data_IF_768028995008
#
_entry.id   IF_768028995008
#
_cell.length_a   1.000
_cell.length_b   1.000
_cell.length_c   1.000
_cell.angle_alpha   90.00
_cell.angle_beta   90.00
_cell.angle_gamma   90.00
#
_symmetry.space_group_name_H-M   'P 1'
#
loop_
_entity.id
_entity.type
_entity.pdbx_description
1 polymer ?
#
# COMPACT_ATOMS: atom_id res chain seq x y z
N UNK A 1 -6.25 -11.90 11.59
CA UNK A 1 -5.47 -11.36 12.47
C UNK A 1 -4.68 -10.79 12.67
N UNK A 2 -3.81 -11.25 11.55
CA UNK A 2 -2.48 -10.32 11.85
C UNK A 2 -2.63 -9.44 10.84
N UNK A 3 -3.30 -9.03 9.79
CA UNK A 3 -3.57 -8.10 8.60
C UNK A 3 -4.12 -6.71 9.49
N UNK A 4 -5.08 -7.08 10.34
CA UNK A 4 -5.57 -5.98 11.43
C UNK A 4 -4.87 -5.71 12.23
N UNK A 5 -3.66 -6.64 12.73
CA UNK A 5 -2.94 -6.26 13.93
C UNK A 5 -1.99 -5.04 13.32
N UNK A 6 -1.33 -5.50 12.01
CA UNK A 6 -0.74 -4.73 11.15
C UNK A 6 -0.96 -3.03 10.88
N UNK A 7 -2.34 -3.26 10.96
CA UNK A 7 -3.44 -2.12 10.51
C UNK A 7 -3.42 -0.96 11.89
N UNK A 8 -3.51 -2.08 12.66
CA UNK A 8 -3.47 -0.81 14.09
C UNK A 8 -2.03 -0.52 14.27
N UNK A 9 -0.74 -1.53 14.26
CA UNK A 9 0.21 -1.39 14.57
C UNK A 9 0.99 0.07 13.56
N UNK A 10 0.29 -0.06 12.84
CA UNK A 10 0.65 1.10 11.64
C UNK A 10 0.52 2.65 11.94
N UNK A 11 -0.78 2.68 13.11
CA UNK A 11 -0.98 3.78 13.84
C UNK A 11 -0.35 4.24 15.20
N UNK A 12 -0.26 2.92 15.65
CA UNK A 12 0.04 3.36 17.22
C UNK A 12 2.36 3.51 16.95
N UNK A 13 2.75 2.97 16.15
CA UNK A 13 3.72 2.70 15.90
C UNK A 13 4.54 4.04 15.82
N UNK A 14 3.82 5.12 14.85
CA UNK A 14 4.41 6.74 14.74
C UNK A 14 4.13 7.13 16.30
N UNK A 15 2.68 6.84 16.31
CA UNK A 15 2.24 7.57 17.85
C UNK A 15 3.32 7.66 19.06
N UNK A 16 3.63 6.31 19.53
CA UNK A 16 4.43 6.00 20.35
C UNK A 16 6.02 6.26 20.38
N UNK A 17 6.47 6.43 18.79
CA UNK A 17 7.58 7.66 18.82
C UNK A 17 7.84 8.56 19.00
N UNK A 18 6.57 9.71 18.64
CA UNK A 18 6.35 10.83 18.97
C UNK A 18 6.06 10.78 20.73
N UNK A 19 5.48 9.98 21.04
CA UNK A 19 4.66 10.50 22.83
C UNK A 19 6.33 10.12 23.11
N UNK A 20 7.31 9.05 23.11
CA UNK A 20 8.55 9.12 23.97
C UNK A 20 9.93 10.29 23.07
N UNK A 21 9.41 10.67 22.01
CA UNK A 21 10.34 11.66 21.88
C UNK A 21 10.18 12.92 21.70
N UNK A 22 8.83 13.23 21.16
CA UNK A 22 8.00 14.56 21.74
C UNK A 22 8.47 15.35 20.14
N UNK A 23 9.66 14.82 19.10
CA UNK A 23 9.74 15.52 18.19
C UNK A 23 9.45 14.86 16.71
N UNK A 24 8.24 15.41 15.95
CA UNK A 24 8.45 14.83 14.27
C UNK A 24 9.70 14.42 13.54
N UNK A 25 10.77 14.92 13.52
CA UNK A 25 11.75 14.70 12.89
C UNK A 25 12.20 13.80 13.25
N UNK A 26 12.54 13.12 14.88
CA UNK A 26 12.85 12.14 15.18
C UNK A 26 11.96 10.93 14.57
N UNK A 27 10.47 11.16 14.77
CA UNK A 27 9.82 9.86 14.44
C UNK A 27 9.68 9.83 12.34
N UNK A 28 9.79 11.23 11.97
CA UNK A 28 10.25 10.55 10.22
C UNK A 28 11.51 9.91 10.33
N UNK A 29 12.65 9.95 11.09
CA UNK A 29 13.93 9.61 10.99
C UNK A 29 13.40 8.31 10.96
N UNK A 30 13.19 7.76 12.38
CA UNK A 30 12.53 6.12 12.89
C UNK A 30 11.81 5.95 11.37
N UNK A 31 10.89 6.14 11.00
CA UNK A 31 10.06 5.54 9.93
C UNK A 31 11.35 5.22 8.34
N UNK A 32 11.72 6.40 8.23
CA UNK A 32 12.98 5.70 7.39
C UNK A 32 13.91 5.01 7.28
N UNK A 33 14.44 5.07 8.29
CA UNK A 33 15.55 3.69 9.10
C UNK A 33 14.87 2.74 8.24
N UNK A 34 13.30 2.30 9.23
CA UNK A 34 13.03 1.07 9.46
C UNK A 34 12.62 0.92 7.57
N UNK A 35 12.19 1.84 7.06
CA UNK A 35 12.00 1.41 5.63
C UNK A 35 12.54 1.44 4.54
N UNK A 36 13.63 1.51 4.97
CA UNK A 36 14.89 1.67 4.06
C UNK A 36 15.54 0.03 4.02
N UNK A 37 15.79 -0.75 5.11
CA UNK A 37 15.62 -2.09 5.23
C UNK A 37 14.69 -2.83 4.88
N UNK A 38 13.34 -2.23 5.32
CA UNK A 38 12.03 -3.20 4.53
C UNK A 38 12.28 -3.36 2.54
N UNK A 39 12.35 -2.47 2.20
CA UNK A 39 12.71 -2.48 1.04
C UNK A 39 13.76 -3.46 0.05
N UNK A 40 14.49 -3.66 0.99
CA UNK A 40 15.76 -4.70 0.42
C UNK A 40 15.26 -5.70 0.75
N UNK A 41 14.23 -6.51 1.87
CA UNK A 41 14.19 -7.64 2.64
C UNK A 41 12.58 -8.26 1.82
N UNK A 42 11.67 -6.69 1.20
CA UNK A 42 10.87 -7.12 -0.06
C UNK A 42 11.62 -7.90 -1.37
N UNK A 43 12.43 -7.52 -1.90
CA UNK A 43 13.49 -8.38 -3.41
C UNK A 43 13.84 -9.43 -2.15
N UNK A 44 14.07 -9.81 -1.41
CA UNK A 44 14.51 -11.03 -0.94
C UNK A 44 13.49 -12.22 -0.19
N UNK A 45 12.30 -11.56 -0.27
CA UNK A 45 10.90 -12.13 0.51
C UNK A 45 10.77 -13.39 -0.24
N UNK A 46 10.96 -13.60 -1.87
CA UNK A 46 10.97 -14.51 -2.65
C UNK A 46 11.56 -16.15 -2.38
N UNK A 47 13.60 -15.10 -2.52
CA UNK A 47 14.02 -16.38 -2.06
C UNK A 47 13.62 -16.93 -1.17
N UNK A 48 13.92 -16.32 0.28
CA UNK A 48 13.46 -16.85 1.46
C UNK A 48 11.83 -17.84 1.87
N UNK A 49 11.12 -17.94 1.09
CA UNK A 49 9.58 -17.83 0.82
C UNK A 49 10.12 -19.70 0.25
N UNK A 50 10.69 -19.18 -0.84
CA UNK A 50 11.35 -20.79 -1.86
C UNK A 50 12.22 -21.85 -1.12
N UNK A 51 12.87 -21.37 -0.45
CA UNK A 51 13.48 -21.83 0.76
C UNK A 51 12.94 -22.46 2.26
N UNK A 52 12.04 -21.49 2.86
CA UNK A 52 11.86 -22.08 3.47
C UNK A 52 10.44 -22.56 4.00
N UNK A 53 9.60 -22.33 2.86
CA UNK A 53 8.08 -22.72 2.70
C UNK A 53 7.11 -21.90 3.00
N UNK A 54 6.25 -21.86 2.82
CA UNK A 54 5.18 -21.02 2.66
C UNK A 54 4.19 -20.66 3.64
N UNK A 55 4.24 -21.72 4.20
CA UNK A 55 3.17 -22.05 5.64
C UNK A 55 4.37 -21.36 6.92
N UNK A 56 5.57 -22.05 7.08
CA UNK A 56 6.87 -21.77 7.90
C UNK A 56 7.10 -20.60 8.01
N UNK A 57 7.20 -19.25 6.78
CA UNK A 57 7.23 -18.33 6.62
C UNK A 57 6.52 -17.24 7.56
N UNK A 58 5.32 -17.57 6.83
CA UNK A 58 3.54 -17.08 7.63
C UNK A 58 4.37 -17.27 8.69
N UNK A 59 3.96 -18.19 9.50
CA UNK A 59 4.41 -18.37 11.46
C UNK A 59 5.60 -17.74 11.43
N UNK A 60 7.14 -17.86 11.21
CA UNK A 60 7.62 -16.97 11.45
C UNK A 60 8.12 -15.60 11.28
N UNK A 61 7.40 -15.07 10.61
CA UNK A 61 7.02 -13.63 10.23
C UNK A 61 5.98 -13.52 11.20
N UNK A 62 5.02 -13.77 12.28
CA UNK A 62 4.02 -12.82 12.37
C UNK A 62 4.96 -13.27 13.88
N UNK A 63 4.99 -14.32 14.07
CA UNK A 63 6.59 -14.66 15.46
C UNK A 63 7.21 -13.36 15.26
N UNK A 64 7.72 -13.24 14.30
CA UNK A 64 8.94 -12.37 14.70
C UNK A 64 8.38 -10.00 14.83
N UNK A 65 7.29 -10.57 14.29
CA UNK A 65 6.48 -9.17 14.37
C UNK A 65 5.85 -8.97 15.26
N UNK A 66 5.34 -10.26 16.54
CA UNK A 66 5.15 -10.11 17.49
C UNK A 66 6.01 -9.87 18.77
N UNK A 67 7.30 -10.35 18.55
CA UNK A 67 8.44 -10.43 19.39
C UNK A 67 9.16 -8.70 19.33
N UNK A 68 9.00 -8.70 17.91
CA UNK A 68 9.29 -6.99 17.84
C UNK A 68 8.82 -5.93 18.68
N UNK A 69 7.03 -5.98 18.46
CA UNK A 69 6.54 -5.11 19.26
C UNK A 69 6.12 -5.56 20.84
N UNK A 70 6.36 -6.49 20.44
CA UNK A 70 6.46 -7.40 22.39
C UNK A 70 7.75 -6.68 23.04
N UNK A 71 8.89 -6.45 22.49
CA UNK A 71 10.36 -5.79 22.79
C UNK A 71 10.15 -4.29 22.61
N UNK A 72 9.38 -3.63 21.87
CA UNK A 72 9.00 -2.17 22.37
C UNK A 72 8.23 -2.08 23.88
N UNK A 73 7.65 -2.67 23.99
CA UNK A 73 7.07 -2.73 25.80
C UNK A 73 8.08 -3.06 26.65
N UNK A 74 8.78 -3.99 26.26
CA UNK A 74 9.71 -4.56 27.27
C UNK A 74 10.66 -3.69 27.37
N UNK A 75 11.32 -2.88 26.49
CA UNK A 75 11.71 -2.11 26.83
C UNK A 75 11.63 -0.74 27.28
N UNK A 76 10.12 -0.53 27.14
CA UNK A 76 9.56 0.74 27.87
C UNK A 76 9.58 0.79 28.98
N UNK A 77 9.29 -0.46 29.70
CA UNK A 77 9.35 -0.74 30.92
C UNK A 77 10.70 -0.69 31.84
N UNK A 78 11.63 -1.18 31.02
CA UNK A 78 12.84 -1.81 31.67
C UNK A 78 14.07 -0.78 31.83
N UNK A 79 14.24 -0.37 30.38
CA UNK A 79 15.69 0.51 29.74
C UNK A 79 15.31 1.81 29.49
N UNK A 80 13.77 2.31 29.32
CA UNK A 80 13.19 3.22 28.52
C UNK A 80 13.50 3.32 27.09
N UNK A 81 12.41 4.13 26.35
CA UNK A 81 12.59 3.84 24.72
C UNK A 81 13.51 4.76 24.68
N UNK A 82 14.65 4.48 23.32
CA UNK A 82 15.61 5.29 22.86
C UNK A 82 15.04 5.47 21.03
N UNK A 83 15.25 6.18 20.39
CA UNK A 83 15.39 6.34 19.21
C UNK A 83 16.28 5.18 18.35
N UNK A 84 17.46 4.72 19.00
CA UNK A 84 17.57 3.32 18.73
C UNK A 84 16.93 2.01 18.66
N UNK A 85 16.43 1.93 19.97
CA UNK A 85 15.25 0.70 20.26
C UNK A 85 14.50 0.72 18.81
N UNK A 86 13.59 2.14 19.02
CA UNK A 86 12.49 2.22 17.98
C UNK A 86 13.06 1.57 16.54
N UNK A 87 14.30 1.99 16.22
CA UNK A 87 15.48 1.54 15.20
C UNK A 87 15.40 -0.22 14.85
N UNK A 88 16.02 -0.45 15.67
CA UNK A 88 16.38 -1.84 15.59
C UNK A 88 15.16 -2.66 15.90
N UNK A 89 13.93 -2.58 16.85
CA UNK A 89 12.83 -3.47 16.64
C UNK A 89 11.91 -2.94 15.78
N UNK A 90 11.54 -1.98 15.29
CA UNK A 90 11.12 -1.59 13.89
C UNK A 90 11.32 -2.32 12.63
N UNK A 91 13.22 -2.73 12.86
CA UNK A 91 14.15 -3.04 11.28
C UNK A 91 13.33 -4.53 11.71
N UNK A 92 13.49 -5.37 12.56
CA UNK A 92 13.10 -6.84 13.17
C UNK A 92 11.86 -6.96 12.80
N UNK A 93 10.56 -5.76 12.70
CA UNK A 93 9.48 -6.20 12.40
C UNK A 93 9.19 -5.95 11.15
N UNK A 94 9.50 -5.33 10.43
CA UNK A 94 9.81 -5.35 8.84
C UNK A 94 10.48 -6.25 8.07
N UNK A 95 11.17 -6.92 8.44
CA UNK A 95 12.09 -7.97 8.32
C UNK A 95 10.95 -9.27 8.59
N UNK A 96 10.21 -9.27 9.51
CA UNK A 96 9.12 -10.45 9.48
C UNK A 96 8.07 -9.77 8.52
N UNK A 97 7.16 -8.85 8.65
CA UNK A 97 6.15 -8.49 8.44
C UNK A 97 6.27 -8.77 6.38
N UNK A 98 6.98 -8.32 5.55
CA UNK A 98 7.31 -8.26 4.17
C UNK A 98 7.13 -9.68 3.50
N UNK A 99 8.46 -10.76 3.64
CA UNK A 99 8.35 -12.04 3.54
C UNK A 99 6.63 -12.69 3.74
N UNK A 100 6.47 -11.76 5.53
CA UNK A 100 4.44 -12.91 6.07
C UNK A 100 3.96 -12.08 5.19
N UNK A 101 3.27 -11.35 4.51
CA UNK A 101 2.78 -10.81 3.79
C UNK A 101 2.29 -11.43 2.26
N UNK A 102 3.87 -11.81 1.73
CA UNK A 102 4.30 -12.34 0.85
C UNK A 102 3.94 -13.84 0.46
N UNK A 103 4.37 -14.29 1.83
CA UNK A 103 4.04 -16.22 2.29
C UNK A 103 2.45 -15.94 2.19
N UNK A 104 1.42 -15.16 2.92
CA UNK A 104 0.25 -15.19 3.00
C UNK A 104 -0.56 -14.86 1.91
N UNK A 105 -0.41 -14.24 0.79
CA UNK A 105 -0.81 -14.15 -0.68
C UNK A 105 -0.46 -15.50 -1.55
N UNK A 106 0.82 -16.43 -1.11
CA UNK A 106 1.07 -17.32 -1.88
C UNK A 106 0.59 -18.49 -1.25
N UNK A 107 -0.09 -18.49 0.51
CA UNK A 107 -0.93 -19.39 0.36
C UNK A 107 -2.64 -19.56 0.64
N UNK A 108 -2.30 -18.66 -0.81
CA UNK A 108 -4.18 -18.70 -0.97
C UNK A 108 -4.40 -19.93 -2.32
N UNK A 109 -3.46 -20.21 -2.94
CA UNK A 109 -3.58 -21.09 -3.56
C UNK A 109 -3.65 -23.11 -2.86
N UNK A 110 -2.81 -22.84 -1.95
CA UNK A 110 -2.79 -23.71 -1.13
C UNK A 110 -4.09 -24.22 0.08
N UNK A 111 -4.40 -23.02 0.24
CA UNK A 111 -6.08 -23.02 0.78
C UNK A 111 -6.96 -23.77 -0.24
N UNK A 112 -7.30 -23.04 -1.21
CA UNK A 112 -8.15 -23.25 -2.33
C UNK A 112 -8.18 -24.89 -2.29
N UNK A 113 -6.81 -25.20 -2.75
CA UNK A 113 -6.84 -26.60 -3.24
C UNK A 113 -7.43 -27.72 -1.58
N UNK A 114 -6.83 -27.05 -0.52
CA UNK A 114 -7.34 -27.93 0.73
C UNK A 114 -8.51 -27.70 0.87
N UNK A 115 -9.66 -26.51 0.36
CA UNK A 115 -10.74 -26.75 1.05
C UNK A 115 -11.55 -26.63 -0.06
N UNK A 116 -11.30 -27.31 -1.36
CA UNK A 116 -11.88 -27.62 -1.96
C UNK A 116 -12.57 -26.38 -3.12
N UNK A 117 -12.53 -25.11 -2.92
CA UNK A 117 -12.76 -23.79 -3.20
C UNK A 117 -12.33 -23.66 -4.60
N UNK A 118 -12.85 -22.29 -5.18
CA UNK A 118 -12.06 -22.08 -6.64
C UNK A 118 -10.66 -20.89 -5.31
N UNK A 119 -9.67 -20.59 -6.94
CA UNK A 119 -8.62 -19.75 -6.38
C UNK A 119 -9.27 -18.57 -6.41
N UNK A 120 -10.48 -18.31 -7.15
CA UNK A 120 -10.97 -16.90 -7.46
C UNK A 120 -11.64 -16.53 -5.87
N UNK A 121 -12.85 -17.70 -5.16
CA UNK A 121 -13.19 -17.50 -4.03
C UNK A 121 -12.04 -17.27 -2.57
N UNK A 122 -11.04 -17.55 -2.99
CA UNK A 122 -10.26 -17.46 -1.44
C UNK A 122 -9.41 -16.52 -1.65
N UNK A 123 -8.59 -15.42 -3.27
CA UNK A 123 -8.56 -14.37 -3.17
C UNK A 123 -9.52 -13.51 -3.25
N UNK A 124 -10.63 -13.23 -3.51
CA UNK A 124 -11.92 -11.74 -3.11
C UNK A 124 -12.01 -12.68 -1.95
N UNK A 125 -11.95 -13.39 -1.03
CA UNK A 125 -11.87 -13.24 0.70
C UNK A 125 -11.01 -12.40 1.26
N UNK A 126 -9.53 -13.04 0.74
CA UNK A 126 -8.57 -12.11 1.48
C UNK A 126 -8.45 -11.42 1.02
N UNK A 127 -8.82 -10.91 -0.37
CA UNK A 127 -9.34 -8.91 -0.62
C UNK A 127 -10.05 -8.67 0.69
N UNK A 128 -11.06 -9.07 0.66
CA UNK A 128 -12.23 -8.45 1.80
C UNK A 128 -11.64 -8.09 3.22
N UNK A 129 -11.13 -9.29 3.45
CA UNK A 129 -10.52 -9.52 5.13
C UNK A 129 -9.52 -8.27 4.65
N UNK A 130 -8.25 -7.92 3.71
CA UNK A 130 -7.48 -7.42 3.97
C UNK A 130 -8.62 -5.58 3.86
N UNK A 131 -9.00 -5.52 2.81
CA UNK A 131 -9.89 -4.12 2.90
C UNK A 131 -10.79 -4.17 4.17
N UNK A 132 -11.14 -4.78 5.06
CA UNK A 132 -11.52 -4.54 6.23
C UNK A 132 -10.91 -3.97 7.28
N UNK A 133 -9.69 -4.80 7.32
CA UNK A 133 -8.54 -4.45 7.83
C UNK A 133 -7.44 -3.14 8.20
N UNK A 134 -7.66 -2.57 6.36
CA UNK A 134 -7.38 -1.46 6.14
C UNK A 134 -8.78 -0.29 6.90
N UNK A 135 -9.68 -0.92 6.62
CA UNK A 135 -11.13 0.02 7.34
C UNK A 135 -11.05 0.61 8.69
N UNK A 136 -11.15 -0.84 9.23
CA UNK A 136 -11.28 -1.07 10.62
C UNK A 136 -10.12 -0.94 11.51
N UNK A 137 -8.84 -1.59 11.30
CA UNK A 137 -8.00 -1.25 12.05
C UNK A 137 -7.56 0.06 12.33
N UNK A 138 -7.49 1.29 11.53
CA UNK A 138 -7.05 2.28 11.91
C UNK A 138 -8.13 3.43 13.12
N UNK A 139 -9.29 2.85 12.73
CA UNK A 139 -10.58 3.26 13.61
C UNK A 139 -9.98 2.39 14.80
N UNK A 140 -10.45 0.99 14.82
CA UNK A 140 -9.76 0.84 16.05
C UNK A 140 -8.26 0.75 16.72
N UNK A 141 -7.36 1.30 16.19
CA UNK A 141 -5.98 1.73 17.14
C UNK A 141 -6.20 3.27 17.41
N UNK A 142 -7.24 4.26 16.73
CA UNK A 142 -7.65 5.71 17.33
C UNK A 142 -8.51 5.02 18.46
N UNK A 143 -9.45 4.20 19.19
CA UNK A 143 -10.32 4.32 19.89
C UNK A 143 -9.29 3.80 21.23
N UNK A 144 -8.92 2.41 20.76
CA UNK A 144 -7.52 2.01 21.57
C UNK A 144 -6.60 3.04 22.45
N UNK A 145 -6.15 3.92 21.54
CA UNK A 145 -5.41 4.87 21.57
C UNK A 145 -6.11 6.01 22.61
N UNK A 146 -7.24 6.60 22.37
CA UNK A 146 -7.83 7.16 23.03
C UNK A 146 -8.69 6.75 24.51
N UNK A 147 -8.71 5.06 25.09
CA UNK A 147 -8.88 4.38 25.88
C UNK A 147 -8.12 4.32 26.76
N UNK A 148 -6.80 3.45 26.33
CA UNK A 148 -5.70 3.21 26.88
C UNK A 148 -4.66 3.22 27.20
N UNK A 149 -3.36 3.39 27.56
CA UNK A 149 -2.04 3.62 27.10
C UNK A 149 -1.72 3.00 25.79
N UNK A 150 -0.90 3.36 25.29
CA UNK A 150 -0.05 3.09 23.70
C UNK A 150 0.43 1.83 23.85
N UNK A 151 1.14 1.91 25.24
CA UNK A 151 1.63 0.33 25.49
C UNK A 151 0.95 -0.65 25.15
N UNK A 152 0.17 -1.00 26.06
CA UNK A 152 -1.10 -1.83 26.14
C UNK A 152 -1.66 -1.77 24.69
N UNK A 153 -1.69 -0.64 24.10
CA UNK A 153 -2.61 -1.13 22.56
C UNK A 153 -1.33 -1.89 21.83
N UNK A 154 -0.40 -1.21 22.05
CA UNK A 154 0.84 -2.90 21.54
C UNK A 154 1.24 -3.78 21.78
N UNK A 155 0.77 -4.15 23.38
CA UNK A 155 0.47 -5.53 23.95
C UNK A 155 -0.60 -6.42 22.96
N UNK A 156 -1.87 -5.51 23.18
CA UNK A 156 -2.83 -6.22 22.19
C UNK A 156 -2.19 -6.54 20.52
N UNK A 157 -1.94 -5.86 20.05
CA UNK A 157 -0.78 -5.94 18.38
C UNK A 157 -0.36 -7.03 18.54
N UNK A 158 0.65 -7.50 19.28
CA UNK A 158 1.53 -8.37 19.47
C UNK A 158 0.66 -9.45 19.85
N UNK A 159 -0.38 -9.59 20.48
CA UNK A 159 -0.67 -11.10 20.36
C UNK A 159 -1.71 -11.02 19.26
N UNK A 160 -2.44 -10.18 18.63
CA UNK A 160 -2.94 -10.39 17.17
C UNK A 160 -1.90 -11.50 16.43
N UNK A 161 -0.51 -10.85 16.33
CA UNK A 161 0.16 -11.24 15.73
C UNK A 161 0.90 -12.99 16.32
N UNK A 162 0.60 -13.08 17.74
CA UNK A 162 1.16 -14.69 18.34
C UNK A 162 -0.38 -15.59 17.84
N UNK A 163 -1.63 -14.65 18.20
CA UNK A 163 -2.87 -15.51 17.75
C UNK A 163 -2.52 -15.85 15.80
N UNK A 164 -2.42 -14.83 15.23
CA UNK A 164 -2.07 -15.38 14.07
C UNK A 164 -1.17 -16.43 13.81
N UNK A 165 -0.02 -16.49 13.98
CA UNK A 165 1.33 -17.56 13.77
C UNK A 165 0.52 -18.72 14.24
N UNK A 166 -0.51 -18.81 15.38
CA UNK A 166 -0.59 -19.94 15.90
C UNK A 166 -1.85 -20.42 15.38
N UNK A 167 -2.66 -19.51 15.24
CA UNK A 167 -3.59 -20.08 13.99
C UNK A 167 -3.03 -21.62 12.39
N UNK A 168 -2.11 -20.39 12.15
CA UNK A 168 -1.65 -20.82 10.51
C UNK A 168 -0.82 -21.91 11.67
N UNK A 169 0.06 -22.20 12.35
CA UNK A 169 0.36 -23.33 12.59
C UNK A 169 -0.49 -24.35 12.64
N UNK A 170 -1.45 -24.65 13.17
CA UNK A 170 -3.07 -25.35 13.23
C UNK A 170 -3.85 -25.59 11.56
N UNK A 171 -3.39 -25.25 10.46
CA UNK A 171 -3.54 -25.24 9.65
C UNK A 171 -3.05 -25.97 8.32
N UNK A 172 -4.19 -27.33 8.34
CA UNK A 172 -3.74 -28.40 7.65
C UNK A 172 -3.44 -28.13 5.57
N UNK A 173 -2.62 -27.95 5.54
CA UNK A 173 -2.45 -27.62 4.37
C UNK A 173 -1.92 -28.95 3.55
N UNK A 174 -3.02 -28.98 2.31
CA UNK A 174 -1.83 -29.82 1.35
C UNK A 174 -0.39 -29.96 0.64
N UNK A 175 0.50 -30.64 0.85
CA UNK A 175 2.15 -30.11 0.63
C UNK A 175 1.44 -29.96 -1.47
N UNK A 176 1.24 -28.84 -2.25
CA UNK A 176 1.19 -28.27 -3.54
C UNK A 176 3.17 -28.00 -3.55
N UNK A 177 3.46 -29.03 -4.77
CA UNK A 177 4.55 -28.96 -5.12
C UNK A 177 4.72 -27.38 -6.29
N UNK A 178 5.55 -27.10 -6.33
CA UNK A 178 5.57 -26.00 -7.37
C UNK A 178 6.23 -26.86 -8.63
N UNK A 179 5.60 -26.32 -9.94
CA UNK A 179 6.01 -27.10 -11.01
C UNK A 179 8.05 -26.45 -11.24
N UNK A 180 7.98 -27.01 -11.87
CA UNK A 180 9.31 -26.08 -12.45
C UNK A 180 9.30 -25.45 -13.47
N UNK A 181 8.15 -24.80 -14.44
CA UNK A 181 8.00 -23.42 -14.51
C UNK A 181 7.58 -22.48 -14.20
N UNK A 182 6.68 -23.06 -12.90
CA UNK A 182 6.21 -22.20 -11.39
C UNK A 182 7.62 -21.33 -10.40
N UNK A 183 8.61 -22.27 -10.40
CA UNK A 183 9.78 -21.85 -9.76
C UNK A 183 10.90 -21.06 -10.92
N UNK A 184 10.70 -21.37 -11.97
CA UNK A 184 11.26 -20.58 -13.20
C UNK A 184 10.97 -18.98 -13.12
N UNK A 185 9.30 -19.15 -13.67
CA UNK A 185 9.00 -18.04 -13.10
C UNK A 185 9.11 -16.96 -11.86
N UNK A 186 8.88 -17.84 -10.74
CA UNK A 186 9.58 -17.34 -9.68
C UNK A 186 10.50 -16.56 -9.52
N UNK A 187 11.41 -17.33 -10.08
CA UNK A 187 13.03 -17.11 -10.16
C UNK A 187 13.00 -15.42 -10.93
N UNK A 188 12.58 -15.81 -12.32
CA UNK A 188 12.59 -14.86 -13.02
C UNK A 188 11.75 -13.32 -12.64
N UNK A 189 11.20 -13.15 -11.90
CA UNK A 189 10.17 -12.30 -11.32
C UNK A 189 10.68 -11.93 -9.72
N UNK A 190 11.40 -12.50 -9.71
CA UNK A 190 12.39 -12.26 -7.94
C UNK A 190 14.04 -11.59 -8.14
N UNK A 191 14.37 -12.02 -9.65
CA UNK A 191 15.70 -11.63 -9.96
C UNK A 191 15.86 -10.03 -10.46
N UNK A 192 16.17 -9.55 -9.29
CA UNK A 192 16.75 -8.17 -9.61
C UNK A 192 17.59 -8.04 -10.91
N UNK A 193 17.38 -8.46 -12.12
CA UNK A 193 18.17 -8.18 -13.13
C UNK A 193 18.70 -7.20 -13.37
N UNK A 194 19.94 -6.57 -13.22
CA UNK A 194 20.52 -5.39 -13.86
C UNK A 194 19.82 -4.83 -15.17
N UNK A 195 19.60 -5.62 -16.01
CA UNK A 195 19.20 -6.10 -17.05
C UNK A 195 18.01 -5.66 -17.33
N UNK A 196 16.83 -5.96 -16.20
CA UNK A 196 15.65 -4.72 -16.06
C UNK A 196 15.66 -3.79 -15.42
N UNK A 197 16.60 -3.24 -15.12
CA UNK A 197 17.18 -1.84 -14.89
C UNK A 197 17.40 -1.05 -16.14
N UNK A 198 17.82 -1.82 -17.02
CA UNK A 198 18.28 -1.39 -18.49
C UNK A 198 16.80 -0.97 -19.40
N UNK A 199 15.77 -2.07 -18.89
CA UNK A 199 14.84 -2.20 -19.93
C UNK A 199 13.44 -1.40 -19.38
N UNK A 200 14.13 -0.72 -18.02
CA UNK A 200 12.97 0.66 -17.70
C UNK A 200 13.12 1.56 -18.43
N UNK A 201 14.36 2.31 -18.94
CA UNK A 201 14.47 2.90 -19.83
C UNK A 201 13.87 3.08 -21.26
N UNK A 202 12.97 1.66 -21.07
CA UNK A 202 12.76 1.67 -22.81
C UNK A 202 10.89 1.75 -22.18
N UNK A 203 10.46 1.17 -21.07
CA UNK A 203 9.47 1.09 -20.70
C UNK A 203 8.81 2.87 -20.32
N UNK A 204 9.63 3.68 -19.62
CA UNK A 204 9.49 5.06 -19.45
C UNK A 204 9.20 5.73 -20.90
N UNK A 205 9.48 5.14 -22.08
CA UNK A 205 10.18 6.21 -23.20
C UNK A 205 8.33 6.75 -23.39
N UNK A 206 6.77 5.98 -23.51
CA UNK A 206 5.87 6.32 -24.20
C UNK A 206 5.51 7.50 -22.45
N UNK A 207 4.90 9.01 -23.58
CA UNK A 207 4.82 10.27 -22.52
C UNK A 207 3.43 9.80 -21.53
N UNK A 208 2.54 9.24 -21.79
CA UNK A 208 1.80 8.43 -21.12
C UNK A 208 2.31 7.80 -19.21
N UNK A 209 3.05 6.61 -19.82
CA UNK A 209 3.70 5.78 -18.38
C UNK A 209 4.72 6.92 -18.00
N UNK A 210 5.30 7.71 -18.24
CA UNK A 210 6.27 8.84 -18.04
C UNK A 210 5.68 9.69 -17.11
N UNK A 211 4.44 10.41 -17.48
CA UNK A 211 3.69 11.20 -17.19
C UNK A 211 3.18 10.36 -15.47
N UNK A 212 2.54 8.96 -15.57
CA UNK A 212 2.25 8.56 -14.61
C UNK A 212 3.02 8.27 -13.25
N UNK A 213 4.35 7.64 -14.14
CA UNK A 213 5.50 7.26 -12.90
C UNK A 213 5.83 8.40 -12.38
N UNK A 214 6.12 9.35 -12.94
CA UNK A 214 6.71 10.89 -12.08
C UNK A 214 5.45 11.22 -11.37
N UNK A 215 4.06 11.25 -11.60
CA UNK A 215 2.57 11.66 -10.46
C UNK A 215 3.33 10.16 -9.38
N UNK A 216 3.08 9.21 -9.51
CA UNK A 216 2.63 7.92 -8.61
C UNK A 216 4.28 7.88 -8.14
N UNK A 217 5.42 8.31 -8.04
CA UNK A 217 6.56 8.73 -7.48
C UNK A 217 6.13 9.90 -6.46
N UNK A 218 6.46 10.90 -6.89
CA UNK A 218 5.68 12.72 -6.04
C UNK A 218 4.65 11.92 -5.32
N UNK A 219 3.43 11.13 -5.62
CA UNK A 219 2.37 11.00 -5.07
C UNK A 219 3.06 10.10 -3.64
N UNK A 220 3.24 9.15 -3.54
CA UNK A 220 3.88 8.44 -2.85
C UNK A 220 4.68 9.24 -1.59
N UNK A 221 5.82 9.94 -2.63
CA UNK A 221 7.26 10.78 -1.84
C UNK A 221 6.26 11.82 -0.71
N UNK A 222 5.62 12.36 -1.57
CA UNK A 222 4.98 13.42 -0.70
C UNK A 222 3.75 13.25 0.27
N UNK A 223 2.89 12.25 0.19
CA UNK A 223 1.80 11.60 0.86
C UNK A 223 2.45 10.44 2.27
N UNK A 224 3.24 9.64 1.67
CA UNK A 224 3.76 8.86 2.59
C UNK A 224 4.67 9.72 4.24
N UNK A 225 5.25 10.67 3.79
CA UNK A 225 5.16 11.46 5.36
C UNK A 225 4.41 12.28 5.64
N UNK A 226 3.34 12.72 4.78
CA UNK A 226 2.17 13.27 5.90
C UNK A 226 1.37 11.95 6.43
N UNK A 227 0.79 10.88 6.19
CA UNK A 227 0.36 10.60 6.75
C UNK A 227 0.67 9.51 7.81
N UNK A 228 2.07 9.35 7.19
CA UNK A 228 3.11 8.78 8.91
C UNK A 228 3.76 9.65 10.04
N UNK A 229 4.21 10.76 9.27
CA UNK A 229 4.34 11.41 10.44
C UNK A 229 3.31 12.65 10.66
N UNK A 230 3.09 13.38 9.75
CA UNK A 230 2.70 14.92 10.09
C UNK A 230 1.25 15.08 10.77
N UNK A 231 0.65 13.38 10.22
CA UNK A 231 -0.99 13.71 10.93
C UNK A 231 -0.74 13.06 12.01
N UNK A 232 -0.19 11.77 12.40
CA UNK A 232 0.06 11.80 13.84
C UNK A 232 1.01 12.88 15.08
N UNK A 233 1.21 13.06 14.55
CA UNK A 233 1.93 14.47 14.83
C UNK A 233 1.17 15.30 15.29
N UNK A 234 0.42 16.04 14.38
CA UNK A 234 -1.00 16.90 14.78
C UNK A 234 -1.76 16.41 15.43
N UNK A 235 -2.04 14.42 15.35
CA UNK A 235 -3.19 14.48 16.21
C UNK A 235 -2.84 14.31 17.55
N UNK A 236 -1.53 13.69 17.41
CA UNK A 236 -0.85 14.19 19.00
C UNK A 236 -0.79 15.16 20.13
N UNK A 237 -0.82 16.23 19.21
CA UNK A 237 -0.23 17.48 19.74
C UNK A 237 -1.54 18.04 20.16
N UNK A 238 -2.93 18.04 19.69
CA UNK A 238 -4.02 18.10 19.83
C UNK A 238 -4.61 17.20 20.44
N UNK A 239 -4.41 16.20 21.10
CA UNK A 239 -4.59 15.17 22.09
C UNK A 239 -6.26 14.42 21.31
N UNK A 240 -6.14 14.13 20.12
CA UNK A 240 -7.15 13.55 19.09
C UNK A 240 -7.14 12.31 18.63
N UNK A 241 -6.40 11.37 19.40
CA UNK A 241 -6.47 9.95 18.43
C UNK A 241 -7.28 9.47 18.11
N UNK A 242 -8.20 9.66 18.48
CA UNK A 242 -9.81 9.35 17.73
C UNK A 242 -9.72 9.88 16.36
N UNK A 243 -9.60 10.78 16.45
CA UNK A 243 -9.83 11.70 14.60
C UNK A 243 -8.43 10.75 13.82
N UNK A 244 -7.59 10.89 14.24
CA UNK A 244 -6.11 10.33 13.55
C UNK A 244 -6.90 9.25 12.73
N UNK A 245 -7.67 8.00 13.72
CA UNK A 245 -8.07 6.49 13.38
C UNK A 245 -9.01 6.63 12.28
N UNK A 246 -9.88 7.91 12.56
CA UNK A 246 -11.22 8.00 11.96
C UNK A 246 -10.64 8.97 10.29
N UNK A 247 -9.61 9.64 9.76
CA UNK A 247 -9.10 9.92 8.81
C UNK A 247 -8.50 8.82 7.95
N UNK A 248 -7.80 7.80 8.69
CA UNK A 248 -7.54 7.01 7.89
C UNK A 248 -8.49 5.80 7.48
N UNK A 249 -9.53 5.84 8.27
CA UNK A 249 -10.77 5.21 8.17
C UNK A 249 -11.51 5.70 6.53
N UNK A 250 -11.75 6.96 6.87
CA UNK A 250 -12.52 7.62 5.63
C UNK A 250 -11.54 7.65 4.47
N UNK A 251 -10.06 8.07 4.50
CA UNK A 251 -9.58 7.36 3.17
C UNK A 251 -10.27 6.01 2.45
N UNK A 252 -9.78 4.76 3.60
CA UNK A 252 -10.10 3.80 2.82
C UNK A 252 -11.54 3.65 2.35
N UNK A 253 -12.62 4.38 2.99
CA UNK A 253 -13.81 4.32 2.30
C UNK A 253 -13.92 5.03 1.31
N UNK A 254 -13.29 6.34 1.19
CA UNK A 254 -13.28 7.15 -0.15
C UNK A 254 -12.57 6.13 -0.94
N UNK A 255 -11.77 5.11 -0.79
CA UNK A 255 -10.89 4.40 -2.47
C UNK A 255 -11.61 3.30 -2.34
N UNK A 256 -12.62 2.64 -1.34
CA UNK A 256 -13.68 1.63 -1.65
C UNK A 256 -14.56 2.16 -2.72
N UNK A 257 -15.13 2.90 -2.14
CA UNK A 257 -16.64 3.62 -3.03
C UNK A 257 -16.30 4.22 -4.41
N UNK A 258 -15.05 5.24 -4.70
CA UNK A 258 -14.13 5.48 -5.90
C UNK A 258 -14.32 4.40 -6.51
N UNK A 259 -13.16 3.38 -6.28
CA UNK A 259 -12.93 2.08 -6.94
C UNK A 259 -14.28 0.98 -7.08
N UNK A 260 -15.13 1.00 -6.44
CA UNK A 260 -16.70 0.34 -6.97
C UNK A 260 -17.26 1.41 -8.26
N UNK A 261 -17.20 2.43 -7.91
CA UNK A 261 -17.56 3.31 -8.99
C UNK A 261 -17.20 3.44 -10.41
N UNK A 262 -16.03 2.92 -10.36
CA UNK A 262 -15.13 3.54 -11.87
C UNK A 262 -15.45 1.64 -11.96
N UNK A 263 -15.16 0.50 -11.04
CA UNK A 263 -15.64 -1.25 -12.04
C UNK A 263 -16.71 -0.98 -12.22
N UNK A 264 -18.00 -0.03 -11.84
CA UNK A 264 -19.43 -0.29 -12.28
C UNK A 264 -18.95 1.05 -13.76
N UNK A 265 -18.64 2.13 -14.06
CA UNK A 265 -18.54 2.89 -14.75
C UNK A 265 -17.77 2.50 -15.94
N UNK A 266 -16.23 1.99 -15.37
CA UNK A 266 -15.07 2.18 -16.40
C UNK A 266 -14.45 3.02 -16.31
N UNK A 267 -13.41 2.52 -17.30
CA UNK A 267 -12.50 3.93 -17.38
C UNK A 267 -12.61 4.27 -18.87
N UNK A 268 -13.98 4.25 -19.31
CA UNK A 268 -13.72 4.31 -20.89
C UNK A 268 -13.48 6.06 -21.52
N UNK A 269 -13.58 7.25 -20.24
CA UNK A 269 -13.47 8.53 -20.52
C UNK A 269 -12.67 8.50 -20.05
N UNK A 270 -10.95 7.91 -20.36
CA UNK A 270 -9.68 8.49 -19.69
C UNK A 270 -9.61 9.48 -19.35
N UNK A 271 -9.81 10.63 -19.95
CA UNK A 271 -8.75 11.33 -20.02
C UNK A 271 -9.99 12.73 -18.54
N UNK A 272 -11.66 12.39 -18.59
CA UNK A 272 -12.10 12.52 -17.66
C UNK A 272 -11.91 11.92 -16.23
N UNK A 273 -12.12 11.13 -16.24
CA UNK A 273 -11.20 10.41 -14.91
C UNK A 273 -10.07 10.43 -14.27
N UNK A 274 -8.97 11.05 -15.28
CA UNK A 274 -7.84 11.49 -14.97
C UNK A 274 -7.86 12.97 -13.89
N UNK A 275 -8.36 13.59 -15.30
CA UNK A 275 -9.08 14.99 -14.78
C UNK A 275 -9.28 15.47 -13.17
N UNK A 276 -10.42 14.40 -12.99
CA UNK A 276 -11.65 14.37 -11.91
C UNK A 276 -10.53 13.09 -10.88
N UNK A 277 -9.90 12.80 -11.30
CA UNK A 277 -9.15 12.49 -9.63
C UNK A 277 -8.28 13.24 -9.48
N UNK A 278 -7.26 13.71 -10.52
CA UNK A 278 -6.22 14.74 -9.93
C UNK A 278 -6.57 15.86 -9.50
N UNK A 279 -8.06 16.05 -9.76
CA UNK A 279 -8.60 17.72 -8.62
C UNK A 279 -9.13 17.40 -7.48
N UNK A 280 -9.72 16.31 -7.39
CA UNK A 280 -10.31 15.63 -6.01
C UNK A 280 -8.82 14.92 -5.08
N UNK A 281 -7.99 14.74 -5.56
CA UNK A 281 -7.07 14.51 -4.84
C UNK A 281 -6.07 15.68 -4.29
N UNK A 282 -5.89 16.79 -5.92
CA UNK A 282 -5.43 17.92 -5.10
C UNK A 282 -6.36 18.83 -4.16
N UNK A 283 -8.08 19.16 -4.41
CA UNK A 283 -8.20 19.07 -3.25
C UNK A 283 -8.01 18.39 -1.52
N UNK A 284 -8.55 17.06 -1.50
CA UNK A 284 -8.08 16.59 -0.53
C UNK A 284 -6.90 16.70 0.02
N UNK A 285 -5.84 17.13 -0.85
CA UNK A 285 -4.63 17.31 -0.08
C UNK A 285 -4.50 18.49 0.35
N UNK A 286 -5.04 19.83 -0.46
CA UNK A 286 -5.38 20.82 0.14
C UNK A 286 -6.13 21.00 1.57
N UNK A 287 -6.80 20.22 1.54
CA UNK A 287 -8.00 20.07 2.76
C UNK A 287 -7.21 19.78 3.96
N UNK A 288 -6.04 18.55 3.79
CA UNK A 288 -5.34 18.19 4.41
C UNK A 288 -4.37 18.44 5.14
N UNK A 289 -3.57 19.84 4.56
CA UNK A 289 -2.88 20.93 4.64
C UNK A 289 -3.09 21.85 6.00
N UNK A 290 -4.29 22.15 6.17
CA UNK A 290 -5.15 22.78 6.68
C UNK A 290 -5.34 22.11 8.31
N UNK A 291 -3.93 21.52 8.96
CA UNK A 291 -3.99 20.88 9.79
C UNK A 291 -4.48 21.41 11.33
N UNK A 292 -4.64 23.09 11.11
CA UNK A 292 -5.24 23.64 12.34
C UNK A 292 -6.59 23.02 12.57
N UNK A 293 -7.29 22.55 11.81
CA UNK A 293 -8.73 22.22 11.73
C UNK A 293 -9.33 21.01 11.42
N UNK A 294 -9.08 20.12 12.51
CA UNK A 294 -8.86 18.59 12.51
C UNK A 294 -9.99 17.55 11.33
N UNK A 295 -10.83 18.33 11.76
CA UNK A 295 -12.65 17.85 10.99
C UNK A 295 -11.98 18.05 9.58
N UNK A 296 -11.36 19.25 8.85
CA UNK A 296 -10.83 19.58 7.42
C UNK A 296 -9.91 18.44 7.18
N UNK A 297 -8.69 18.01 7.81
CA UNK A 297 -8.00 16.93 7.94
C UNK A 297 -8.76 15.81 7.31
N UNK A 298 -9.57 15.60 8.38
CA UNK A 298 -10.65 13.79 8.49
C UNK A 298 -11.13 14.07 6.98
N UNK A 299 -11.88 14.79 6.67
CA UNK A 299 -12.50 14.98 5.62
C UNK A 299 -11.85 15.02 4.30
N UNK A 300 -10.85 15.66 4.41
CA UNK A 300 -10.01 15.66 3.39
C UNK A 300 -8.92 14.39 2.90
N UNK A 301 -8.67 13.52 3.98
CA UNK A 301 -8.47 12.07 3.53
C UNK A 301 -9.41 11.30 3.06
N UNK A 302 -10.44 10.91 3.18
CA UNK A 302 -11.30 10.68 2.47
C UNK A 302 -11.88 10.91 0.97
N UNK A 303 -11.36 12.46 1.03
CA UNK A 303 -11.84 13.13 -0.64
C UNK A 303 -10.33 12.43 -1.57
N UNK A 304 -8.95 12.49 -0.64
CA UNK A 304 -7.43 12.19 -1.19
C UNK A 304 -8.05 10.24 -1.85
N UNK A 305 -8.81 9.79 -0.39
CA UNK A 305 -8.88 8.27 -1.15
C UNK A 305 -9.93 8.13 -2.19
N UNK A 306 -10.47 8.95 -2.64
CA UNK A 306 -11.90 8.90 -3.66
C UNK A 306 -10.97 8.91 -4.74
N UNK A 307 -9.87 9.92 -4.59
CA UNK A 307 -8.93 9.79 -5.73
C UNK A 307 -7.98 8.41 -6.00
N UNK A 308 -7.51 8.01 -5.21
CA UNK A 308 -6.98 7.11 -5.14
C UNK A 308 -7.47 5.66 -5.77
N UNK A 309 -8.82 5.62 -5.35
CA UNK A 309 -9.37 4.27 -6.04
C UNK A 309 -9.92 4.28 -7.47
N UNK A 310 -9.79 5.71 -7.97
CA UNK A 310 -9.79 6.39 -9.44
C UNK A 310 -8.41 6.27 -9.92
N UNK A 311 -7.65 6.10 -9.54
CA UNK A 311 -6.27 6.48 -10.16
C UNK A 311 -5.70 4.66 -10.14
N UNK A 312 -5.86 4.14 -9.13
CA UNK A 312 -5.14 2.85 -8.99
C UNK A 312 -5.68 2.13 -10.74
N UNK A 313 -7.39 2.17 -10.75
CA UNK A 313 -7.66 0.95 -11.82
C UNK A 313 -7.19 1.64 -13.35
N UNK A 314 -7.06 3.41 -12.96
CA UNK A 314 -7.04 3.58 -14.80
C UNK A 314 -5.24 3.81 -14.90
N UNK A 315 -4.76 3.85 -13.92
CA UNK A 315 -3.33 3.59 -13.91
C UNK A 315 -3.09 2.10 -14.34
N UNK A 316 -3.55 1.04 -13.68
CA UNK A 316 -3.48 -0.12 -14.36
C UNK A 316 -4.27 -0.77 -15.68
N UNK A 317 -4.87 -0.01 -16.49
CA UNK A 317 -5.14 0.10 -17.36
C UNK A 317 -4.39 1.17 -18.44
N UNK A 318 -3.81 1.84 -18.49
CA UNK A 318 -2.81 2.75 -18.66
C UNK A 318 -1.28 1.98 -19.41
N UNK A 319 -0.79 1.03 -17.88
CA UNK A 319 0.13 0.69 -18.33
C UNK A 319 0.04 -0.66 -19.29
N UNK A 320 -1.18 -1.62 -19.20
CA UNK A 320 -1.64 -2.52 -19.77
C UNK A 320 -1.41 -2.07 -21.15
N UNK A 321 -2.30 -1.38 -21.67
CA UNK A 321 -2.59 -0.83 -23.07
C UNK A 321 -1.44 -0.02 -23.93
N UNK A 322 -0.98 1.02 -22.84
CA UNK A 322 0.13 1.38 -24.08
C UNK A 322 1.92 0.47 -24.05
N UNK A 323 2.10 -0.66 -22.87
CA UNK A 323 3.00 -1.12 -23.09
C UNK A 323 2.73 -2.56 -23.66
N UNK A 324 4.05 -2.98 -24.84
CA UNK A 324 3.66 -3.74 -25.66
C UNK A 324 3.89 -5.33 -24.34
N UNK A 325 3.02 -6.71 -24.41
CA UNK A 325 2.52 -7.61 -24.58
C UNK A 325 3.92 -8.11 -23.25
N UNK A 326 5.12 -8.33 -23.99
CA UNK A 326 6.31 -8.69 -23.49
C UNK A 326 7.26 -7.89 -22.72
N UNK A 327 6.54 -6.93 -22.21
CA UNK A 327 7.20 -5.84 -21.60
C UNK A 327 6.08 -5.21 -20.35
N UNK A 328 5.21 -5.92 -20.29
CA UNK A 328 3.76 -5.58 -19.17
C UNK A 328 4.57 -5.66 -17.46
N UNK A 329 5.01 -7.10 -17.80
CA UNK A 329 6.11 -7.07 -16.85
C UNK A 329 7.11 -6.06 -16.01
N UNK A 330 7.49 -5.98 -16.55
CA UNK A 330 8.64 -5.16 -16.35
C UNK A 330 8.27 -3.57 -16.54
N UNK A 331 7.21 -2.93 -16.98
CA UNK A 331 6.18 -2.09 -16.78
C UNK A 331 5.51 -2.29 -15.33
N UNK A 332 5.13 -3.02 -14.74
CA UNK A 332 4.46 -3.46 -13.88
C UNK A 332 5.15 -3.41 -12.34
N UNK A 333 6.22 -3.95 -12.87
CA UNK A 333 7.45 -4.14 -11.78
C UNK A 333 8.35 -2.80 -11.74
N UNK A 334 8.14 -1.79 -12.34
CA UNK A 334 8.73 -0.46 -12.44
C UNK A 334 7.85 0.77 -11.28
N UNK A 335 6.62 -0.03 -11.79
CA UNK A 335 5.65 0.68 -10.68
C UNK A 335 5.67 0.52 -9.30
N UNK A 336 5.51 -1.12 -9.35
CA UNK A 336 5.87 -1.80 -7.64
C UNK A 336 7.10 -0.81 -7.32
N UNK A 337 8.02 -0.88 -8.24
CA UNK A 337 9.52 -0.44 -7.21
C UNK A 337 9.42 1.40 -7.01
N UNK A 338 8.77 1.56 -7.86
CA UNK A 338 8.37 3.52 -7.21
C UNK A 338 7.59 3.52 -6.23
N UNK A 339 6.71 2.93 -6.44
CA UNK A 339 5.98 2.33 -5.08
C UNK A 339 6.57 2.27 -3.66
N UNK A 340 7.11 1.47 -3.68
CA UNK A 340 8.05 0.90 -2.47
C UNK A 340 9.56 1.47 -2.42
N UNK A 341 10.17 2.52 -3.36
CA UNK A 341 11.33 3.54 -2.99
C UNK A 341 10.52 5.06 -2.63
N UNK A 342 9.45 5.29 -3.17
CA UNK A 342 8.89 6.59 -2.91
C UNK A 342 8.86 7.16 -1.56
N UNK A 343 7.88 6.28 -0.90
CA UNK A 343 7.90 6.54 0.71
C UNK A 343 8.98 6.92 1.39
N UNK A 344 9.79 5.71 1.67
CA UNK A 344 11.26 6.23 1.94
C UNK A 344 12.28 7.01 1.65
N UNK A 345 12.32 7.63 0.33
CA UNK A 345 12.49 9.24 0.36
C UNK A 345 11.79 9.73 0.55
N UNK A 346 11.10 9.94 0.50
CA UNK A 346 9.50 10.92 0.87
C UNK A 346 10.27 11.35 2.72
N UNK A 347 10.29 10.24 3.17
CA UNK A 347 10.22 10.00 4.41
C UNK A 347 11.47 10.97 4.96
N UNK A 348 13.14 10.43 4.35
CA UNK A 348 14.30 10.65 4.31
C UNK A 348 13.99 12.76 4.33
N UNK A 349 13.29 12.86 3.39
CA UNK A 349 13.25 14.39 2.85
C UNK A 349 12.78 15.59 4.22
N UNK A 350 11.71 14.32 4.05
CA UNK A 350 10.72 15.40 5.36
C UNK A 350 11.60 15.43 6.54
N UNK A 351 11.95 14.08 6.85
CA UNK A 351 12.43 14.07 8.55
C UNK A 351 13.54 15.37 8.30
N UNK A 352 14.37 15.30 7.22
CA UNK A 352 15.55 16.61 7.56
C UNK A 352 14.79 17.94 7.14
N UNK A 353 13.64 18.08 6.41
CA UNK A 353 12.32 19.52 6.91
C UNK A 353 12.18 19.61 7.98
N UNK A 354 11.86 18.67 8.62
CA UNK A 354 11.69 18.80 9.68
C UNK A 354 12.20 19.40 10.92
N UNK A 355 13.90 19.47 10.95
CA UNK A 355 14.65 20.06 11.61
C UNK A 355 14.83 21.56 11.20
N UNK A 356 14.11 22.30 10.38
CA UNK A 356 14.14 23.59 10.37
C UNK A 356 12.77 23.85 10.06
N UNK A 357 11.61 23.03 9.59
CA UNK A 357 10.10 23.46 9.51
C UNK A 357 9.52 22.99 10.53
N UNK A 358 8.56 23.71 11.12
CA UNK A 358 7.61 23.00 12.18
C UNK A 358 6.73 22.34 10.98
N UNK A 359 5.90 21.33 11.87
CA UNK A 359 4.68 20.09 11.11
C UNK A 359 3.54 20.85 9.99
N UNK A 360 3.04 22.32 10.44
CA UNK A 360 2.44 22.62 9.64
C UNK A 360 2.78 23.66 8.04
N UNK A 361 4.15 24.24 8.59
CA UNK A 361 5.13 24.21 7.46
C UNK A 361 4.87 23.53 6.05
N UNK A 362 5.81 22.30 6.80
CA UNK A 362 5.88 21.73 6.34
C UNK A 362 4.53 20.75 5.24
N UNK A 363 3.75 20.98 5.57
CA UNK A 363 2.63 20.12 5.31
C UNK A 363 2.66 21.38 4.30
N UNK A 364 2.50 22.52 4.28
CA UNK A 364 1.90 23.86 3.43
C UNK A 364 2.99 23.39 2.11
N UNK A 365 4.13 23.27 2.66
CA UNK A 365 5.46 22.97 1.37
C UNK A 365 4.76 21.68 0.78
N UNK A 366 4.57 20.73 1.15
CA UNK A 366 4.71 19.34 0.37
C UNK A 366 3.43 19.18 -0.60
N UNK A 367 1.87 20.01 0.11
CA UNK A 367 0.90 20.23 -0.93
C UNK A 367 1.12 21.14 -1.77
N UNK A 368 2.14 22.43 -1.11
CA UNK A 368 2.15 23.04 -2.90
C UNK A 368 3.37 22.53 -3.77
N UNK A 369 4.42 22.01 -3.23
CA UNK A 369 4.83 20.83 -4.03
C UNK A 369 3.63 19.59 -4.82
N UNK A 370 3.34 19.41 -4.74
CA UNK A 370 2.18 18.54 -4.83
C UNK A 370 1.04 18.98 -5.92
N UNK A 371 0.63 20.26 -5.49
CA UNK A 371 0.10 20.71 -6.75
C UNK A 371 0.36 21.47 -8.19
N UNK A 372 1.80 21.94 -7.91
CA UNK A 372 2.49 21.43 -9.13
C UNK A 372 2.90 20.92 -9.63
N UNK A 373 2.64 19.95 -9.50
CA UNK A 373 3.07 18.17 -10.19
C UNK A 373 1.62 18.20 -10.47
N UNK A 374 0.50 17.92 -9.94
CA UNK A 374 -1.02 17.81 -10.29
C UNK A 374 -1.25 18.70 -11.48
N UNK A 375 -0.92 20.14 -11.08
CA UNK A 375 -1.35 21.01 -12.60
C UNK A 375 -0.65 20.47 -13.77
N UNK A 376 0.91 20.08 -13.58
CA UNK A 376 1.72 19.96 -14.58
C UNK A 376 0.93 18.40 -15.16
N UNK A 377 0.42 17.47 -14.35
CA UNK A 377 -0.17 16.02 -14.85
C UNK A 377 -1.11 16.08 -15.33
N UNK A 378 -2.79 17.28 -14.75
CA UNK A 378 -3.51 17.08 -15.62
C UNK A 378 -3.69 18.14 -16.68
N UNK A 379 -2.20 18.96 -17.03
CA UNK A 379 -2.13 19.60 -18.22
C UNK A 379 -1.77 18.69 -19.42
N UNK A 380 -0.96 18.15 -19.06
CA UNK A 380 -0.31 17.04 -19.95
C UNK A 380 -1.30 15.53 -20.25
N UNK A 381 -2.13 15.40 -19.31
CA UNK A 381 -3.27 14.17 -19.12
C UNK A 381 -4.54 14.89 -20.32
N UNK A 382 -4.75 16.03 -20.15
CA UNK A 382 -5.70 16.20 -21.79
C UNK A 382 -4.74 16.45 -22.65
N UNK A 383 -3.48 16.90 -22.61
CA UNK A 383 -3.23 16.42 -24.20
C UNK A 383 -2.89 15.53 -24.72
N UNK A 384 -2.66 14.50 -23.62
CA UNK A 384 -2.30 12.97 -24.36
C UNK A 384 -2.98 11.76 -24.32
N UNK A 385 -4.02 11.51 -23.02
CA UNK A 385 -5.02 11.18 -23.31
C UNK A 385 -6.52 11.08 -24.04
N UNK A 386 -6.57 10.09 -24.79
CA UNK A 386 -8.14 10.13 -25.47
C UNK A 386 -8.67 10.82 -24.84
N UNK A 387 -9.87 11.35 -25.04
CA UNK A 387 -11.31 11.21 -24.46
C UNK A 387 -12.19 10.52 -24.03
N UNK A 388 -12.36 9.60 -25.39
CA UNK A 388 -12.75 8.16 -25.17
C UNK A 388 -11.87 7.34 -25.74
N UNK A 389 -12.36 5.80 -25.23
CA UNK A 389 -11.97 5.12 -25.84
C UNK A 389 -13.05 3.54 -25.83
N UNK A 390 -13.74 3.63 -27.33
CA UNK A 390 -14.69 2.37 -27.44
C UNK A 390 -13.96 0.91 -26.74
N UNK A 391 -14.88 0.82 -25.30
CA UNK A 391 -14.46 -0.41 -25.19
C UNK A 391 -14.86 -1.63 -26.10
N UNK A 392 -14.27 -2.66 -26.83
CA UNK A 392 -14.77 -3.51 -27.26
C UNK A 392 -15.27 -4.64 -26.51
N UNK A 393 -16.62 -4.55 -26.75
CA UNK A 393 -18.00 -5.03 -26.30
C UNK A 393 -16.92 -6.54 -27.13
N UNK A 394 -16.68 -7.32 -26.73
CA UNK A 394 -16.82 -8.65 -27.05
C UNK A 394 -17.76 -9.00 -27.97
N UNK A 395 -18.06 -8.77 -29.14
CA UNK A 395 -18.74 -9.65 -29.84
C UNK A 395 -18.48 -10.80 -30.01
N UNK A 396 -19.03 -11.22 -29.40
CA UNK A 396 -19.02 -13.40 -29.68
C UNK A 396 -19.53 -13.32 -30.73
N UNK A 397 -18.69 -13.38 -31.74
CA UNK A 397 -19.42 -13.73 -32.78
C UNK A 397 -20.89 -14.80 -32.90
N UNK A 398 -21.77 -14.96 -32.73
CA UNK A 398 -22.30 -16.07 -32.77
C UNK A 398 -22.27 -15.72 -34.23
N UNK A 399 -21.90 -17.00 -34.61
CA UNK A 399 -21.72 -17.92 -36.03
C UNK A 399 -22.93 -17.59 -36.69
N UNK A 400 -22.85 -16.65 -37.26
CA UNK A 400 -24.28 -16.92 -38.83
C UNK A 400 -23.96 -18.53 -39.46
N UNK A 401 -25.27 -19.30 -38.82
CA UNK A 401 -25.04 -20.08 -39.47
C UNK A 401 -25.70 -19.98 -40.50
N UNK A 402 -24.94 -19.93 -41.39
CA UNK A 402 -25.45 -19.94 -43.39
C UNK A 402 -26.28 -21.64 -43.51
N UNK A 403 -27.70 -21.44 -43.98
CA UNK A 403 -28.21 -22.03 -43.98
C UNK A 403 -28.66 -22.63 -45.47
N UNK A 404 -27.50 -22.56 -46.08
CA UNK A 404 -27.25 -23.33 -47.62
C UNK A 404 -26.18 -24.73 -47.50
N UNK A 405 -27.29 -25.59 -47.64
CA UNK A 405 -27.00 -27.09 -48.59
C UNK A 405 -28.09 -28.36 -48.18
N UNK A 406 -29.72 -27.67 -48.25
CA UNK A 406 -29.90 -28.79 -48.63
C UNK A 406 -30.75 -28.76 -50.15
N UNK A 407 -29.99 -28.60 -50.69
CA UNK A 407 -30.86 -29.03 -52.42
C UNK A 407 -29.67 -29.12 -53.71
N UNK A 408 -29.79 -30.67 -53.67
CA UNK A 408 -29.64 -31.66 -54.41
C UNK A 408 -29.09 -32.99 -54.38
N UNK A 409 -29.70 -33.97 -55.08
CA UNK A 409 -30.11 -35.49 -55.15
C UNK A 409 -29.63 -36.05 -53.94
#
# INVERSE_FOLDING_TARGET
MSALGNSVAGIVWPWIVLERTGDPAAAGLVAAAVAVPSVLFAFLGGYLIDTVGRKPMSVISDIISGLSVAGVVLVDQTLGLTIAWFIILGIVGGVGDIPGMAASSALVGDIAQSSGKTVDYIAGLNQAIMGVSFLVGPALAGVLLASMESSWVLVITAACSFIAALLTTFLRLSKREMTEAEKAAAAEANALNLKALKSWGQVIRPPSIMMLAILTFVGVALVGPFLGVLMPAHFQNVDQPFLLGLAFSFYAIGMMVSGAGIAAVGTSRRRLVWVVAIGVEAIGFAMMAALGVSWLVVIGCGIAGLAGGMLAPLQMVLVTEETPEHMRGRAFSLFTAIMQFGGPIGLVVASGLLTALSIYQLAVVLVAAYMLVAIWAMIRGIQILPTYVATEATTTAVGEVSPESEASS
#
